data_IF_036623356180
#
_entry.id   IF_036623356180
#
_cell.length_a   1.000
_cell.length_b   1.000
_cell.length_c   1.000
_cell.angle_alpha   90.00
_cell.angle_beta   90.00
_cell.angle_gamma   90.00
#
_symmetry.space_group_name_H-M   'P 1'
#
loop_
_entity.id
_entity.type
_entity.pdbx_description
1 polymer ?
#
# COMPACT_ATOMS: atom_id res chain seq x y z
N UNK A 1 -11.37 -28.71 23.75
CA UNK A 1 -10.06 -27.52 23.14
C UNK A 1 -9.49 -28.41 22.19
N UNK A 2 -9.67 -27.23 21.50
CA UNK A 2 -8.86 -27.68 19.86
C UNK A 2 -8.34 -26.34 19.36
N UNK A 3 -6.99 -26.47 19.37
CA UNK A 3 -6.16 -25.05 18.86
C UNK A 3 -6.66 -25.40 17.20
N UNK A 4 -7.08 -24.20 16.37
CA UNK A 4 -7.08 -23.88 15.25
C UNK A 4 -6.06 -22.84 14.74
N UNK A 5 -4.65 -23.52 14.84
CA UNK A 5 -3.54 -22.77 14.40
C UNK A 5 -4.51 -22.79 12.59
N UNK A 6 -4.88 -21.57 12.10
CA UNK A 6 -5.12 -21.41 10.46
C UNK A 6 -5.40 -20.16 10.89
N UNK A 7 -4.21 -18.92 11.14
CA UNK A 7 -3.69 -17.82 10.92
C UNK A 7 -2.78 -17.87 9.85
N UNK A 8 -2.72 -17.01 9.01
CA UNK A 8 -1.98 -16.10 8.10
C UNK A 8 -1.20 -16.86 6.53
N UNK A 9 -2.20 -17.54 5.98
CA UNK A 9 -1.56 -17.12 4.75
C UNK A 9 -2.33 -16.18 3.93
N UNK A 10 -1.54 -15.01 4.44
CA UNK A 10 -2.49 -13.83 4.45
C UNK A 10 -1.05 -13.28 3.06
N UNK A 11 -2.41 -13.67 1.62
CA UNK A 11 -2.17 -12.66 0.48
C UNK A 11 -0.90 -12.48 0.16
N UNK A 12 0.12 -13.44 -0.24
CA UNK A 12 1.31 -12.88 -0.49
C UNK A 12 1.49 -13.75 -2.66
N UNK A 13 0.50 -13.36 -3.21
CA UNK A 13 0.24 -13.63 -4.44
C UNK A 13 1.19 -12.56 -5.30
N UNK A 14 2.09 -12.33 -5.36
CA UNK A 14 3.12 -11.21 -5.89
C UNK A 14 4.25 -11.70 -6.11
N UNK A 15 4.52 -12.87 -5.65
CA UNK A 15 6.16 -12.99 -5.87
C UNK A 15 6.40 -14.00 -6.69
N UNK A 16 5.32 -13.99 -7.55
CA UNK A 16 5.88 -15.58 -8.51
C UNK A 16 5.72 -15.37 -10.68
N UNK A 17 5.75 -13.88 -10.50
CA UNK A 17 5.95 -13.47 -12.03
C UNK A 17 6.72 -13.00 -12.62
N UNK A 18 7.95 -13.04 -12.50
CA UNK A 18 9.46 -12.50 -12.98
C UNK A 18 10.25 -13.20 -13.25
N UNK A 19 10.28 -13.54 -14.26
CA UNK A 19 11.48 -14.68 -15.12
C UNK A 19 12.11 -13.51 -16.65
N UNK A 20 11.23 -12.25 -16.90
CA UNK A 20 12.31 -11.22 -17.41
C UNK A 20 12.17 -9.82 -16.86
N UNK A 21 13.22 -9.09 -16.73
CA UNK A 21 13.24 -7.69 -16.84
C UNK A 21 12.19 -6.54 -16.95
N UNK A 22 11.90 -7.17 -18.56
CA UNK A 22 10.67 -6.15 -18.96
C UNK A 22 9.27 -6.59 -18.49
N UNK A 23 8.94 -7.50 -18.26
CA UNK A 23 7.81 -7.83 -17.16
C UNK A 23 7.63 -7.34 -15.81
N UNK A 24 8.96 -7.24 -15.13
CA UNK A 24 9.03 -6.47 -13.97
C UNK A 24 9.05 -5.10 -13.83
N UNK A 25 9.16 -4.00 -15.22
CA UNK A 25 9.51 -2.99 -15.12
C UNK A 25 8.09 -2.71 -14.95
N UNK A 26 7.48 -3.20 -15.93
CA UNK A 26 5.77 -2.85 -15.95
C UNK A 26 4.94 -2.89 -15.20
N UNK A 27 5.07 -4.56 -14.55
CA UNK A 27 4.44 -4.29 -13.11
C UNK A 27 5.03 -3.21 -11.96
N UNK A 28 6.11 -3.04 -11.83
CA UNK A 28 5.91 -1.97 -10.39
C UNK A 28 5.66 -0.80 -11.04
N UNK A 29 5.68 -0.33 -12.07
CA UNK A 29 5.46 0.87 -13.08
C UNK A 29 3.81 0.66 -12.70
N UNK A 30 2.91 -0.03 -12.80
CA UNK A 30 1.79 -0.70 -12.42
C UNK A 30 1.11 -0.41 -11.21
N UNK A 31 2.12 -1.05 -9.76
CA UNK A 31 1.61 -1.29 -9.04
C UNK A 31 1.98 -0.14 -8.22
N UNK A 32 2.96 0.92 -8.49
CA UNK A 32 3.09 2.10 -7.89
C UNK A 32 2.19 3.59 -8.29
N UNK A 33 1.48 2.85 -9.55
CA UNK A 33 0.85 3.90 -10.38
C UNK A 33 -0.73 3.50 -9.69
N UNK A 34 -1.11 2.37 -9.47
CA UNK A 34 -2.61 2.04 -8.04
C UNK A 34 -2.38 2.43 -6.93
N UNK A 35 -1.51 2.25 -6.12
CA UNK A 35 -0.91 3.12 -4.92
C UNK A 35 -1.15 4.60 -4.92
N UNK A 36 -0.39 4.94 -5.89
CA UNK A 36 -0.77 6.50 -5.91
C UNK A 36 -2.23 7.01 -5.87
N UNK A 37 -2.92 6.31 -6.92
CA UNK A 37 -3.82 6.64 -7.08
C UNK A 37 -4.92 6.64 -5.86
N UNK A 38 -4.72 5.05 -5.15
CA UNK A 38 -5.71 4.31 -4.19
C UNK A 38 -5.60 5.59 -2.98
N UNK A 39 -3.90 6.39 -2.69
CA UNK A 39 -3.77 7.25 -1.98
C UNK A 39 -4.66 9.08 -2.34
N UNK A 40 -4.87 9.30 -3.41
CA UNK A 40 -5.15 10.17 -3.38
C UNK A 40 -6.85 10.43 -3.10
N UNK A 41 -7.42 9.36 -3.40
CA UNK A 41 -8.76 8.61 -3.95
C UNK A 41 -9.49 8.64 -2.00
N UNK A 42 -8.37 7.84 -1.42
CA UNK A 42 -8.35 7.43 0.05
C UNK A 42 -8.45 8.99 0.65
N UNK A 43 -7.90 10.05 0.61
CA UNK A 43 -7.56 11.34 0.92
C UNK A 43 -8.49 12.11 0.95
N UNK A 44 -9.13 12.17 -0.37
CA UNK A 44 -10.18 12.72 -0.77
C UNK A 44 -11.80 11.93 -0.12
N UNK A 45 -11.67 10.86 -0.15
CA UNK A 45 -12.78 10.01 0.16
C UNK A 45 -12.81 10.48 2.37
N UNK A 46 -11.62 10.95 2.81
CA UNK A 46 -11.63 11.16 4.57
C UNK A 46 -11.99 12.47 4.83
N UNK A 47 -11.38 13.48 3.13
CA UNK A 47 -11.95 14.74 3.64
C UNK A 47 -13.18 15.28 3.45
N UNK A 48 -14.31 13.96 2.64
CA UNK A 48 -15.52 13.79 2.09
C UNK A 48 -16.34 13.56 3.85
N UNK A 49 -15.40 13.22 4.49
CA UNK A 49 -16.11 12.38 5.78
C UNK A 49 -16.06 13.37 7.10
N UNK A 50 -15.06 13.83 7.03
CA UNK A 50 -14.81 15.29 7.91
C UNK A 50 -15.61 16.16 7.61
N UNK A 51 -16.12 16.71 6.25
CA UNK A 51 -16.84 17.86 5.92
C UNK A 51 -18.25 17.17 6.46
N UNK A 52 -18.69 16.64 6.17
CA UNK A 52 -19.73 15.45 6.68
C UNK A 52 -19.50 15.48 7.96
N UNK A 53 -18.93 15.56 8.98
CA UNK A 53 -19.00 15.16 10.49
C UNK A 53 -18.63 14.17 10.32
N UNK A 54 -18.86 12.86 9.91
CA UNK A 54 -18.29 12.09 10.20
C UNK A 54 -17.13 11.44 10.84
N UNK A 55 -16.29 12.06 10.82
CA UNK A 55 -14.93 12.02 11.56
C UNK A 55 -14.71 13.30 12.25
N UNK A 56 -14.19 13.08 13.33
CA UNK A 56 -13.90 14.74 14.17
C UNK A 56 -12.54 15.12 13.93
N UNK A 57 -12.06 16.44 14.08
CA UNK A 57 -10.79 17.12 13.90
C UNK A 57 -9.37 16.01 14.33
N UNK A 58 -9.28 15.50 15.61
CA UNK A 58 -8.70 14.69 16.39
C UNK A 58 -8.62 13.31 15.77
N UNK A 59 -9.87 12.53 14.81
CA UNK A 59 -9.85 11.64 14.18
C UNK A 59 -8.84 11.83 13.09
N UNK A 60 -9.16 12.79 12.29
CA UNK A 60 -8.42 12.91 10.69
C UNK A 60 -7.00 13.20 11.43
N UNK A 61 -6.33 13.67 12.84
CA UNK A 61 -5.06 13.89 12.65
C UNK A 61 -4.42 12.85 13.04
N UNK A 62 -5.21 12.17 13.81
CA UNK A 62 -4.52 10.46 13.56
C UNK A 62 -4.64 9.32 12.84
N UNK A 63 -5.30 9.80 11.44
CA UNK A 63 -5.87 9.32 10.10
C UNK A 63 -4.60 9.51 9.28
N UNK A 64 -4.34 11.18 9.43
CA UNK A 64 -3.14 11.73 8.75
C UNK A 64 -1.69 11.07 9.42
N UNK A 65 -1.72 10.80 10.48
CA UNK A 65 -0.13 9.66 10.86
C UNK A 65 -0.12 8.30 10.29
N UNK A 66 -1.01 7.65 10.01
CA UNK A 66 -1.23 6.30 9.27
C UNK A 66 -0.93 6.79 7.74
N UNK A 67 -1.52 7.18 6.86
CA UNK A 67 -1.82 7.93 5.88
C UNK A 67 0.01 8.67 5.22
N UNK A 68 0.75 9.62 6.16
CA UNK A 68 1.86 9.62 6.12
C UNK A 68 2.98 8.35 6.01
N UNK A 69 2.48 7.46 7.02
CA UNK A 69 3.58 6.11 6.70
C UNK A 69 3.20 5.60 5.51
N UNK A 70 1.95 5.67 5.35
CA UNK A 70 2.07 4.95 4.04
C UNK A 70 2.76 5.90 2.82
N UNK A 71 2.63 6.98 3.17
CA UNK A 71 3.12 7.68 1.54
C UNK A 71 4.81 7.91 1.82
N UNK A 72 5.43 7.85 2.93
CA UNK A 72 6.44 7.42 3.03
C UNK A 72 7.17 6.60 2.43
N UNK A 73 5.87 5.51 2.71
CA UNK A 73 6.58 3.88 2.17
C UNK A 73 6.58 3.80 0.66
N UNK A 74 5.54 4.55 -0.05
CA UNK A 74 5.28 4.64 -1.07
C UNK A 74 6.38 5.73 -2.15
N UNK A 75 6.76 6.51 -1.45
CA UNK A 75 7.87 7.41 -1.82
C UNK A 75 9.25 6.50 -1.88
N UNK A 76 9.86 5.65 -1.01
CA UNK A 76 10.73 5.02 -0.68
C UNK A 76 10.70 3.86 -1.73
N UNK A 77 9.35 3.12 -1.87
CA UNK A 77 9.19 2.62 -3.54
C UNK A 77 9.72 2.93 -4.87
N UNK A 78 9.43 4.37 -4.98
CA UNK A 78 9.40 4.98 -6.02
C UNK A 78 10.90 5.04 -6.43
N UNK A 79 11.84 5.35 -5.01
CA UNK A 79 13.01 5.56 -5.45
C UNK A 79 13.44 4.41 -5.58
N UNK A 80 13.67 3.53 -4.53
CA UNK A 80 14.25 1.99 -4.97
C UNK A 80 14.15 1.55 -6.47
N UNK A 81 12.65 1.78 -7.35
CA UNK A 81 12.84 1.50 -8.40
C UNK A 81 13.49 2.42 -9.61
N UNK A 82 13.54 3.60 -9.11
CA UNK A 82 14.41 4.52 -9.86
C UNK A 82 15.85 4.48 -9.69
N UNK A 83 16.45 3.56 -8.93
CA UNK A 83 17.40 3.21 -8.57
C UNK A 83 17.76 1.94 -9.31
N UNK A 84 16.61 1.00 -9.38
CA UNK A 84 16.69 -0.44 -9.58
C UNK A 84 16.65 0.06 -11.49
N UNK A 85 16.10 0.83 -11.67
CA UNK A 85 15.98 1.52 -13.47
C UNK A 85 17.59 1.90 -14.14
N UNK A 86 18.12 2.61 -13.21
CA UNK A 86 19.50 3.18 -13.03
C UNK A 86 20.37 1.64 -13.25
N UNK A 87 20.39 0.74 -12.27
CA UNK A 87 21.27 -0.19 -11.72
C UNK A 87 21.19 -1.41 -12.52
N UNK A 88 20.33 -1.80 -12.89
CA UNK A 88 19.36 -3.11 -13.15
C UNK A 88 20.34 -4.52 -12.26
N UNK A 89 20.38 -4.70 -11.10
CA UNK A 89 21.13 -5.36 -10.12
C UNK A 89 20.20 -5.93 -10.11
N UNK A 90 20.11 -7.38 -9.04
CA UNK A 90 19.50 -8.45 -8.47
C UNK A 90 18.84 -7.41 -6.88
N UNK A 91 20.28 -7.04 -6.65
CA UNK A 91 20.33 -6.50 -5.34
C UNK A 91 18.97 -5.72 -5.18
N UNK A 92 19.04 -4.61 -6.20
CA UNK A 92 18.29 -3.20 -6.42
C UNK A 92 16.69 -3.91 -6.57
N UNK A 93 16.75 -5.10 -7.68
CA UNK A 93 15.50 -5.49 -8.12
C UNK A 93 14.63 -5.99 -6.32
N UNK A 94 15.60 -6.90 -6.31
CA UNK A 94 14.62 -7.10 -4.30
C UNK A 94 14.43 -6.07 -3.47
N UNK A 95 15.25 -4.97 -3.51
CA UNK A 95 15.35 -4.00 -2.62
C UNK A 95 13.61 -3.19 -3.14
N UNK A 96 13.42 -2.88 -4.31
CA UNK A 96 11.93 -2.75 -4.99
C UNK A 96 10.88 -3.73 -4.71
N UNK A 97 10.99 -4.85 -4.87
CA UNK A 97 10.21 -5.62 -4.20
C UNK A 97 9.75 -5.53 -2.83
N UNK A 98 10.52 -5.34 -1.92
CA UNK A 98 10.72 -5.40 -0.19
C UNK A 98 10.09 -3.97 -0.11
N UNK A 99 10.50 -3.13 -1.11
CA UNK A 99 9.54 -1.31 -0.42
C UNK A 99 8.66 -1.85 -1.31
N UNK A 100 7.75 -2.62 -2.32
CA UNK A 100 6.48 -2.54 -2.48
C UNK A 100 5.81 -3.50 -1.46
N UNK A 101 6.27 -4.63 -0.74
CA UNK A 101 5.77 -5.31 -0.50
C UNK A 101 5.40 -4.29 1.22
N UNK A 102 6.27 -3.73 1.45
CA UNK A 102 5.63 -2.54 2.79
C UNK A 102 4.96 -1.48 2.12
N UNK A 103 4.78 -0.91 1.01
CA UNK A 103 3.37 0.05 0.49
C UNK A 103 2.61 -0.78 0.65
N UNK A 104 1.71 -2.65 0.36
CA UNK A 104 0.80 -3.21 0.46
C UNK A 104 0.77 -3.06 2.17
N UNK A 105 1.54 -3.49 2.75
CA UNK A 105 1.32 -3.79 4.40
C UNK A 105 1.06 -2.60 5.27
N UNK A 106 1.53 -1.28 4.80
CA UNK A 106 1.36 -0.08 5.25
C UNK A 106 -0.21 0.80 4.76
N UNK A 107 -0.69 0.43 3.59
CA UNK A 107 -2.05 0.24 2.95
C UNK A 107 -2.72 -0.34 3.58
N UNK A 108 -2.61 -1.66 4.37
CA UNK A 108 -3.80 -2.35 4.91
C UNK A 108 -4.27 -2.10 6.48
N UNK A 109 -2.72 -1.16 6.78
CA UNK A 109 -2.99 -0.81 8.12
C UNK A 109 -3.59 0.85 8.39
N UNK A 110 -3.55 1.51 7.51
CA UNK A 110 -3.85 2.89 7.03
C UNK A 110 -5.41 2.37 6.90
N UNK A 111 -5.78 1.54 5.79
CA UNK A 111 -7.55 1.18 5.15
C UNK A 111 -7.76 0.63 6.66
N UNK A 112 -7.49 -0.28 7.45
CA UNK A 112 -7.70 -0.93 8.69
C UNK A 112 -8.04 0.37 9.60
N UNK A 113 -7.23 1.36 9.69
CA UNK A 113 -7.77 2.31 10.80
C UNK A 113 -8.57 3.04 10.19
N UNK A 114 -9.12 3.88 9.25
CA UNK A 114 -9.83 4.51 8.59
C UNK A 114 -11.20 3.26 8.78
N UNK A 115 -11.30 2.43 8.23
CA UNK A 115 -12.62 1.21 8.53
C UNK A 115 -12.99 0.69 9.99
N UNK A 116 -11.80 1.36 10.71
CA UNK A 116 -12.39 1.07 12.49
C UNK A 116 -13.40 1.88 12.85
N UNK A 117 -13.53 3.48 12.01
CA UNK A 117 -13.88 4.55 12.81
C UNK A 117 -15.09 4.54 11.63
N UNK A 118 -14.93 4.21 10.57
CA UNK A 118 -16.15 4.42 9.26
C UNK A 118 -15.97 3.32 8.63
N UNK A 119 -16.84 1.64 9.01
CA UNK A 119 -16.71 0.82 8.10
C UNK A 119 -16.78 0.75 6.73
N UNK A 120 -15.80 0.15 6.23
CA UNK A 120 -16.21 -0.18 4.70
C UNK A 120 -16.08 0.80 3.70
N UNK A 121 -14.62 2.27 4.29
CA UNK A 121 -14.76 3.22 3.84
C UNK A 121 -13.68 3.14 2.80
N UNK A 122 -12.31 1.98 3.15
CA UNK A 122 -11.53 1.73 2.00
C UNK A 122 -11.54 0.61 2.17
N UNK A 123 -10.83 -0.02 0.16
CA UNK A 123 -10.53 -1.06 0.61
C UNK A 123 -9.46 -1.77 1.35
N UNK A 124 -9.26 -2.78 1.47
CA UNK A 124 -8.12 -3.18 2.82
C UNK A 124 -6.87 -3.93 1.73
N UNK A 125 -7.02 -4.19 0.76
CA UNK A 125 -6.27 -4.66 -0.57
C UNK A 125 -5.94 -3.83 -1.40
N UNK A 126 -4.74 -3.52 -2.57
CA UNK A 126 -4.38 -2.95 -3.31
C UNK A 126 -4.98 -3.63 -4.92
N UNK A 127 -5.36 -4.00 -5.03
CA UNK A 127 -5.18 -4.37 -6.82
C UNK A 127 -4.87 -4.18 -7.99
N UNK A 128 -3.63 -4.66 -8.29
CA UNK A 128 -2.99 -4.30 -9.14
C UNK A 128 -3.94 -5.37 -10.71
N UNK A 129 -4.46 -4.95 -11.82
CA UNK A 129 -4.66 -5.46 -12.98
C UNK A 129 -3.88 -5.31 -13.85
#
# INVERSE_FOLDING_TARGET
MKRKVLTGIVGVILLIGLLSCATFTQNTYKSLFVAGVSYDTAMKSIASLQAQGKITAEQRAEINKYANVYYVSYQTAVEAFIFYEKNKTETAKQAVINALATVMLKWSEFAGYVNRIVPNTLPEKLEVK
#
